data_IF_050426127637
#
_entry.id   IF_050426127637
#
_cell.length_a   1.000
_cell.length_b   1.000
_cell.length_c   1.000
_cell.angle_alpha   90.00
_cell.angle_beta   90.00
_cell.angle_gamma   90.00
#
_symmetry.space_group_name_H-M   'P 1'
#
loop_
_entity.id
_entity.type
_entity.pdbx_description
1 polymer ?
#
# COMPACT_ATOMS: atom_id res chain seq x y z
N UNK A 1 16.36 12.95 -6.14
CA UNK A 1 16.45 11.79 -6.62
C UNK A 1 15.36 11.01 -7.22
N UNK A 2 15.33 10.57 -8.17
CA UNK A 2 13.71 10.02 -8.95
C UNK A 2 14.20 8.63 -8.43
N UNK A 3 12.52 8.00 -7.69
CA UNK A 3 12.33 6.72 -7.50
C UNK A 3 12.10 6.30 -8.77
N UNK A 4 12.86 4.77 -9.21
CA UNK A 4 12.58 3.65 -10.03
C UNK A 4 11.45 3.17 -9.91
N UNK A 5 10.63 3.34 -11.17
CA UNK A 5 9.68 1.90 -10.99
C UNK A 5 10.08 0.82 -11.07
N UNK A 6 9.88 0.11 -9.97
CA UNK A 6 10.04 -1.46 -9.77
C UNK A 6 8.94 -2.54 -10.77
N UNK A 7 8.26 -2.20 -11.03
CA UNK A 7 7.26 -2.95 -12.00
C UNK A 7 6.23 -2.23 -12.63
N UNK A 8 5.97 -2.39 -14.13
CA UNK A 8 4.83 -1.65 -14.99
C UNK A 8 3.84 -1.77 -14.02
N UNK A 9 2.93 -0.42 -13.92
CA UNK A 9 1.90 -0.64 -13.51
C UNK A 9 1.09 0.91 -13.86
N UNK A 10 -0.39 0.65 -13.63
CA UNK A 10 -1.26 2.08 -14.45
C UNK A 10 -1.20 3.26 -13.47
N UNK A 11 -1.05 3.40 -12.43
CA UNK A 11 -0.84 4.18 -11.12
C UNK A 11 0.52 4.41 -11.25
N UNK A 12 1.06 5.44 -10.83
CA UNK A 12 2.56 5.97 -10.27
C UNK A 12 2.69 5.75 -9.16
N UNK A 13 3.83 5.10 -9.20
CA UNK A 13 4.78 4.13 -7.79
C UNK A 13 4.63 5.49 -6.47
N UNK A 14 4.98 6.94 -6.80
CA UNK A 14 5.25 7.73 -5.89
C UNK A 14 6.73 7.72 -5.60
N UNK A 15 6.75 8.30 -4.25
CA UNK A 15 8.00 8.68 -3.38
C UNK A 15 7.97 7.03 -1.93
N UNK A 16 9.04 7.13 -1.69
CA UNK A 16 9.48 6.16 -0.40
C UNK A 16 8.62 6.60 0.38
N UNK A 17 8.05 5.87 1.15
CA UNK A 17 7.01 6.03 2.45
C UNK A 17 8.62 6.91 3.11
N UNK A 18 8.14 7.76 3.96
CA UNK A 18 8.78 8.33 4.68
C UNK A 18 9.26 7.46 6.45
N UNK A 19 10.33 7.49 6.80
CA UNK A 19 10.79 6.90 7.82
C UNK A 19 10.04 7.04 9.13
N UNK A 20 8.88 7.88 9.58
CA UNK A 20 7.82 8.31 10.04
C UNK A 20 6.80 7.43 10.17
N UNK A 21 6.79 6.52 8.70
CA UNK A 21 5.91 5.49 8.68
C UNK A 21 6.81 4.06 8.83
N UNK A 22 8.18 3.65 9.65
CA UNK A 22 8.74 2.40 9.57
C UNK A 22 7.71 1.61 9.91
N UNK A 23 6.99 2.05 11.33
CA UNK A 23 6.24 1.38 12.49
C UNK A 23 5.41 0.11 11.74
N UNK A 24 4.82 1.01 10.51
CA UNK A 24 3.71 0.39 10.09
C UNK A 24 4.01 -0.57 8.68
N UNK A 25 5.74 -0.65 8.82
CA UNK A 25 6.19 -1.87 8.02
C UNK A 25 7.46 -1.97 7.88
N UNK A 26 7.96 -3.25 7.49
CA UNK A 26 8.78 -3.86 7.39
C UNK A 26 9.38 -4.41 6.02
N UNK A 27 10.40 -3.50 5.58
CA UNK A 27 10.97 -3.38 3.86
C UNK A 27 10.29 -2.50 3.56
N UNK A 28 10.77 -1.94 2.54
CA UNK A 28 10.40 -0.97 1.95
C UNK A 28 9.16 -0.78 0.78
N UNK A 29 8.40 0.23 0.96
CA UNK A 29 7.35 0.55 0.15
C UNK A 29 7.36 2.33 -0.48
N UNK A 30 6.02 2.23 -1.27
CA UNK A 30 6.05 3.78 -2.12
C UNK A 30 4.38 3.93 -1.96
N UNK A 31 4.48 5.32 -2.30
CA UNK A 31 3.68 5.90 -1.98
C UNK A 31 2.85 7.00 -2.73
N UNK A 32 1.97 7.20 -3.56
CA UNK A 32 1.17 8.03 -4.69
C UNK A 32 -0.16 8.08 -3.73
N UNK A 33 -0.03 9.37 -3.84
CA UNK A 33 -1.81 10.11 -3.58
C UNK A 33 -2.36 10.33 -4.85
N UNK A 34 -3.16 9.38 -5.13
CA UNK A 34 -4.49 9.86 -6.18
C UNK A 34 -5.19 10.69 -6.65
N UNK A 35 -6.03 10.76 -5.19
CA UNK A 35 -7.20 12.11 -4.50
C UNK A 35 -7.09 12.06 -3.34
N UNK A 36 -6.60 13.21 -3.28
CA UNK A 36 -7.18 13.32 -1.69
C UNK A 36 -8.67 14.67 -1.20
N UNK A 37 -9.32 14.67 -1.90
CA UNK A 37 -10.81 15.59 -1.89
C UNK A 37 -11.12 15.41 -0.41
N UNK A 38 -11.13 16.14 0.24
CA UNK A 38 -11.58 16.52 1.92
C UNK A 38 -13.29 16.67 1.84
N UNK A 39 -13.78 17.24 0.46
CA UNK A 39 -15.19 17.51 0.48
C UNK A 39 -16.25 16.16 0.34
N UNK A 40 -15.66 15.68 -0.22
CA UNK A 40 -15.99 14.05 -0.51
C UNK A 40 -15.71 12.77 0.52
N UNK A 41 -14.63 13.68 1.48
CA UNK A 41 -13.79 12.75 2.98
C UNK A 41 -13.41 11.01 2.50
N UNK A 42 -13.07 11.30 1.33
CA UNK A 42 -12.13 10.00 0.41
C UNK A 42 -10.83 10.37 0.20
N UNK A 43 -9.74 9.21 0.28
CA UNK A 43 -8.57 9.20 0.30
C UNK A 43 -8.08 8.31 -0.72
N UNK A 44 -7.70 8.51 -1.72
CA UNK A 44 -7.08 6.94 -2.53
C UNK A 44 -5.62 7.32 -3.25
N UNK A 45 -5.10 6.61 -2.70
CA UNK A 45 -3.50 6.30 -2.75
C UNK A 45 -2.95 4.67 -3.53
N UNK A 46 -2.24 4.77 -4.01
CA UNK A 46 -1.64 3.62 -4.88
C UNK A 46 -0.81 3.45 -3.79
N UNK A 47 -0.24 2.11 -3.47
CA UNK A 47 0.70 1.95 -2.10
C UNK A 47 1.60 0.76 -3.39
N UNK A 48 2.93 0.97 -3.31
CA UNK A 48 3.59 -0.08 -4.25
C UNK A 48 4.63 -0.54 -3.08
N UNK A 49 4.84 -2.20 -2.93
CA UNK A 49 5.66 -3.02 -1.88
C UNK A 49 6.46 -3.37 -2.27
N UNK A 50 7.64 -3.49 -2.37
CA UNK A 50 9.08 -4.31 -2.77
C UNK A 50 8.68 -5.81 -2.38
N UNK A 51 9.28 -6.82 -3.39
CA UNK A 51 8.73 -7.94 -2.36
C UNK A 51 9.94 -8.30 -1.16
N UNK A 52 8.94 -9.37 -0.31
CA UNK A 52 9.27 -9.13 0.72
C UNK A 52 8.46 -7.93 1.88
N UNK A 53 8.39 -7.07 1.52
CA UNK A 53 7.73 -5.84 2.46
C UNK A 53 6.34 -6.80 3.17
N UNK A 54 6.43 -5.98 4.21
CA UNK A 54 5.27 -6.56 5.15
C UNK A 54 4.30 -5.40 5.91
N UNK A 55 2.95 -5.42 5.84
CA UNK A 55 2.87 -4.11 7.02
C UNK A 55 2.66 -5.05 8.25
N UNK A 56 2.93 -4.23 9.27
CA UNK A 56 3.09 -4.81 10.73
C UNK A 56 1.09 -4.50 10.88
N UNK A 57 1.10 -5.29 12.17
CA UNK A 57 -0.61 -5.37 12.34
C UNK A 57 -1.04 -3.95 12.80
N UNK A 58 -2.34 -3.77 12.35
CA UNK A 58 -2.51 -2.22 12.22
C UNK A 58 -4.01 -2.35 11.91
N UNK A 59 -5.03 -1.53 12.42
CA UNK A 59 -6.09 -1.37 12.30
C UNK A 59 -6.76 0.37 11.77
N UNK A 60 -7.89 0.10 11.41
CA UNK A 60 -8.04 1.75 10.80
C UNK A 60 -9.70 1.45 11.34
N UNK A 61 -9.90 2.84 12.03
CA UNK A 61 -11.14 3.49 12.41
C UNK A 61 -12.12 3.33 11.58
N UNK A 62 -11.88 3.65 10.27
CA UNK A 62 -13.11 3.41 9.55
C UNK A 62 -13.03 2.29 8.60
N UNK A 63 -13.33 2.40 7.30
CA UNK A 63 -13.52 1.09 6.31
C UNK A 63 -12.37 1.84 5.33
N UNK A 64 -11.83 0.17 4.68
CA UNK A 64 -10.19 0.54 3.73
C UNK A 64 -11.42 -0.73 2.63
N UNK A 65 -10.96 0.10 1.39
CA UNK A 65 -11.26 -0.66 0.47
C UNK A 65 -9.73 -0.98 -0.27
N UNK A 66 -9.92 -2.18 -0.75
CA UNK A 66 -8.05 -2.54 -1.06
C UNK A 66 -8.46 -3.09 -2.86
N UNK A 67 -7.96 -2.85 -3.79
CA UNK A 67 -7.57 -2.80 -4.57
C UNK A 67 -6.32 -3.24 -4.82
N UNK A 68 -6.07 -4.62 -5.55
CA UNK A 68 -4.91 -4.99 -6.07
C UNK A 68 -5.52 -4.91 -7.74
N UNK A 69 -3.95 -3.53 -8.34
CA UNK A 69 -3.59 -3.32 -9.80
C UNK A 69 -2.66 -3.98 -10.17
N UNK A 70 -2.02 -4.23 -9.74
CA UNK A 70 -0.61 -5.07 -10.16
C UNK A 70 0.03 -6.10 -9.09
N UNK A 71 0.30 -7.09 -9.56
CA UNK A 71 1.53 -8.06 -9.43
C UNK A 71 0.52 -8.90 -8.07
N UNK A 72 1.22 -9.54 -6.78
CA UNK A 72 0.86 -10.39 -5.98
C UNK A 72 0.78 -10.08 -4.44
N UNK A 73 0.19 -10.44 -4.01
CA UNK A 73 0.27 -10.25 -2.34
C UNK A 73 -0.34 -11.19 -1.64
N UNK A 74 0.03 -11.18 0.04
CA UNK A 74 -1.25 -11.59 0.78
C UNK A 74 -1.80 -10.80 2.22
N UNK A 75 -3.06 -11.21 2.57
CA UNK A 75 -3.74 -10.54 3.05
C UNK A 75 -3.88 -11.32 4.27
N UNK A 76 -3.75 -10.57 5.60
CA UNK A 76 -3.74 -11.38 6.66
C UNK A 76 -5.28 -10.96 7.75
N UNK A 77 -6.26 -11.45 7.80
CA UNK A 77 -6.61 -10.69 9.47
C UNK A 77 -6.10 -11.30 10.33
N UNK A 78 -5.83 -10.94 11.67
CA UNK A 78 -5.78 -11.59 12.72
C UNK A 78 -6.54 -12.62 13.47
N UNK A 79 -6.13 -13.60 13.49
CA UNK A 79 -7.06 -15.14 13.68
C UNK A 79 -7.33 -15.60 12.79
N UNK A 80 -6.93 -15.75 11.29
CA UNK A 80 -7.64 -16.05 10.30
C UNK A 80 -6.39 -16.41 9.57
N UNK A 81 -6.52 -17.68 8.45
CA UNK A 81 -5.50 -17.79 7.18
C UNK A 81 -4.57 -16.55 6.31
N UNK A 82 -3.96 -16.40 5.91
CA UNK A 82 -3.62 -15.89 4.99
C UNK A 82 -4.13 -16.04 3.55
N UNK A 83 -4.32 -14.99 2.65
CA UNK A 83 -4.81 -15.23 1.22
C UNK A 83 -4.38 -14.29 0.38
N UNK A 84 -3.85 -15.05 -0.53
CA UNK A 84 -3.13 -14.55 -1.38
C UNK A 84 -3.97 -13.69 -2.60
N UNK A 85 -3.63 -12.38 -2.82
CA UNK A 85 -4.22 -11.13 -3.60
C UNK A 85 -3.36 -10.82 -4.86
N UNK A 86 -4.33 -11.19 -5.66
CA UNK A 86 -4.16 -10.81 -7.35
C UNK A 86 -4.43 -9.64 -7.94
N UNK A 87 -4.04 -8.94 -8.81
CA UNK A 87 -4.65 -8.06 -9.71
C UNK A 87 -5.97 -8.76 -10.46
#
# INVERSE_FOLDING_TARGET
MKNETIFPQIFPQGDRLPEEFSRYFTGQAYLASISNNEALGTHISNVTFEPGCRNNWHSHTGGQLLLVTAGRGYYQEKGEPARELRA
#
